data_IF_697657206584
#
_entry.id   IF_697657206584
#
_cell.length_a   1.000
_cell.length_b   1.000
_cell.length_c   1.000
_cell.angle_alpha   90.00
_cell.angle_beta   90.00
_cell.angle_gamma   90.00
#
_symmetry.space_group_name_H-M   'P 1'
#
loop_
_entity.id
_entity.type
_entity.pdbx_description
1 polymer ?
#
# COMPACT_ATOMS: atom_id res chain seq x y z
N UNK A 1 22.81 9.47 -52.03
CA UNK A 1 22.66 10.23 -53.44
C UNK A 1 24.17 11.01 -52.65
N UNK A 2 24.97 10.54 -53.77
CA UNK A 2 26.48 10.65 -54.24
C UNK A 2 26.79 12.42 -54.98
N UNK A 3 27.74 13.23 -54.13
CA UNK A 3 27.84 14.84 -54.35
C UNK A 3 28.73 13.88 -55.82
N UNK A 4 29.30 15.44 -56.85
CA UNK A 4 29.76 15.03 -57.97
C UNK A 4 31.51 15.22 -57.82
N UNK A 5 31.87 14.50 -56.46
CA UNK A 5 33.32 13.94 -56.44
C UNK A 5 33.14 12.64 -55.73
N UNK A 6 32.15 12.03 -56.16
CA UNK A 6 32.43 10.17 -55.43
C UNK A 6 32.51 10.23 -54.16
N UNK A 7 32.29 10.71 -53.21
CA UNK A 7 32.27 10.43 -52.01
C UNK A 7 31.03 9.90 -51.23
N UNK A 8 30.88 8.88 -50.66
CA UNK A 8 30.03 8.34 -49.31
C UNK A 8 29.26 9.15 -48.76
N UNK A 9 28.07 9.88 -48.91
CA UNK A 9 27.05 10.84 -47.85
C UNK A 9 27.06 9.85 -46.83
N UNK A 10 28.61 9.13 -45.47
CA UNK A 10 27.31 8.95 -44.61
C UNK A 10 26.48 9.69 -43.28
N UNK A 11 25.15 9.36 -43.66
CA UNK A 11 24.35 10.66 -43.10
C UNK A 11 24.51 9.64 -41.39
N UNK A 12 25.36 10.27 -40.71
CA UNK A 12 25.21 10.04 -39.17
C UNK A 12 23.51 10.22 -38.60
N UNK A 13 22.85 9.28 -38.37
CA UNK A 13 21.99 9.22 -37.43
C UNK A 13 22.40 9.32 -36.43
N UNK A 14 21.60 10.46 -35.21
CA UNK A 14 21.93 10.42 -34.28
C UNK A 14 21.62 9.56 -33.35
N UNK A 15 22.53 9.00 -32.44
CA UNK A 15 22.38 8.39 -31.41
C UNK A 15 21.76 8.92 -30.12
N UNK A 16 20.65 8.42 -30.22
CA UNK A 16 19.66 8.71 -29.00
C UNK A 16 20.22 8.04 -28.22
N UNK A 17 20.79 9.12 -26.96
CA UNK A 17 21.09 8.85 -25.89
C UNK A 17 20.10 9.13 -24.51
N UNK A 18 19.15 8.25 -24.84
CA UNK A 18 18.59 8.60 -23.64
C UNK A 18 18.43 6.83 -23.25
N UNK A 19 19.46 6.91 -22.48
CA UNK A 19 19.67 5.68 -21.91
C UNK A 19 18.94 6.05 -20.67
N UNK A 20 18.11 5.70 -20.38
CA UNK A 20 17.37 5.56 -18.94
C UNK A 20 18.23 4.77 -17.74
N UNK A 21 18.84 5.64 -16.74
CA UNK A 21 19.39 5.38 -15.70
C UNK A 21 18.40 4.45 -15.07
N UNK A 22 18.54 3.12 -14.89
CA UNK A 22 17.97 2.40 -14.08
C UNK A 22 18.32 2.66 -12.52
N UNK A 23 17.17 3.56 -11.57
CA UNK A 23 17.92 3.93 -10.14
C UNK A 23 18.59 2.85 -9.51
N UNK A 24 19.33 3.40 -9.09
CA UNK A 24 20.95 2.69 -8.06
C UNK A 24 19.96 2.16 -7.19
N UNK A 25 20.20 0.92 -6.50
CA UNK A 25 19.15 0.71 -5.09
C UNK A 25 20.24 0.37 -4.07
N UNK A 26 19.59 0.71 -3.01
CA UNK A 26 20.68 -0.62 -1.52
C UNK A 26 19.20 -1.18 -1.68
N UNK A 27 20.00 -2.58 -1.44
CA UNK A 27 18.93 -3.57 -0.78
C UNK A 27 19.72 -4.61 -0.02
N UNK A 28 18.48 -5.10 1.01
CA UNK A 28 19.07 -6.50 2.20
C UNK A 28 17.62 -6.69 2.29
N UNK A 29 18.01 -8.16 3.18
CA UNK A 29 17.40 -8.38 4.53
C UNK A 29 17.90 -8.51 5.63
N UNK A 30 16.58 -7.89 6.84
CA UNK A 30 16.84 -7.34 8.35
C UNK A 30 16.17 -8.58 8.91
N UNK A 31 16.42 -9.26 9.40
CA UNK A 31 16.04 -10.45 10.94
C UNK A 31 15.97 -9.02 11.92
N UNK A 32 14.42 -9.34 12.17
CA UNK A 32 13.59 -8.77 13.24
C UNK A 32 13.22 -9.73 14.09
N UNK A 33 13.67 -10.39 14.41
CA UNK A 33 13.99 -11.99 15.25
C UNK A 33 12.18 -12.10 15.02
N UNK A 34 11.95 -13.20 16.44
CA UNK A 34 10.41 -13.72 16.34
C UNK A 34 10.34 -15.13 15.12
N UNK A 35 11.83 -15.13 14.37
CA UNK A 35 11.58 -15.66 12.81
C UNK A 35 11.10 -14.99 11.81
N UNK A 36 11.27 -13.89 11.88
CA UNK A 36 10.79 -12.84 10.51
C UNK A 36 12.10 -11.90 10.00
N UNK A 37 12.30 -11.93 8.67
CA UNK A 37 13.15 -10.89 8.11
C UNK A 37 12.22 -10.50 7.11
N UNK A 38 12.55 -9.28 7.66
CA UNK A 38 11.93 -8.23 6.89
C UNK A 38 12.97 -7.80 5.10
N UNK A 39 12.44 -7.80 4.19
CA UNK A 39 12.78 -6.78 2.93
C UNK A 39 12.78 -5.33 2.47
N UNK A 40 13.88 -4.96 2.86
CA UNK A 40 14.34 -3.35 2.07
C UNK A 40 14.74 -3.04 1.28
N UNK A 41 14.69 -1.91 0.59
CA UNK A 41 15.21 -0.77 -0.45
C UNK A 41 15.79 0.54 0.32
N UNK A 42 16.75 1.18 -0.63
CA UNK A 42 16.65 2.29 -0.84
C UNK A 42 17.32 3.24 -2.01
N UNK A 43 16.71 4.47 -1.98
CA UNK A 43 17.11 5.16 -3.45
C UNK A 43 16.91 6.49 -2.79
N UNK A 44 17.78 7.27 -3.73
CA UNK A 44 18.08 8.51 -4.02
C UNK A 44 19.20 9.28 -3.22
N UNK A 45 19.41 10.55 -2.77
CA UNK A 45 20.45 10.88 -2.59
C UNK A 45 20.66 11.05 -0.83
N UNK A 46 21.71 10.65 -1.25
CA UNK A 46 22.42 10.39 0.29
C UNK A 46 21.79 11.25 1.39
N UNK A 47 22.33 12.57 1.42
CA UNK A 47 22.26 13.78 1.78
C UNK A 47 20.71 14.50 1.60
N UNK A 48 19.66 13.73 1.00
CA UNK A 48 18.52 14.22 1.05
C UNK A 48 17.78 14.00 1.64
N UNK A 49 16.64 14.82 2.75
CA UNK A 49 15.63 14.30 3.76
C UNK A 49 15.06 12.88 3.69
N UNK A 50 15.21 12.16 4.79
CA UNK A 50 14.91 10.77 4.32
C UNK A 50 13.04 10.52 4.90
N UNK A 51 12.66 10.05 3.79
CA UNK A 51 11.49 9.27 4.20
C UNK A 51 11.27 7.83 4.18
N UNK A 52 10.38 7.68 4.74
CA UNK A 52 9.96 6.19 5.11
C UNK A 52 8.50 5.44 4.37
N UNK A 53 8.55 4.86 3.25
CA UNK A 53 7.57 4.43 2.52
C UNK A 53 6.49 3.29 3.01
N UNK A 54 5.69 3.62 3.56
CA UNK A 54 4.91 2.68 4.48
C UNK A 54 3.95 2.18 3.58
N UNK A 55 3.91 1.09 3.12
CA UNK A 55 2.56 0.64 2.31
C UNK A 55 1.41 0.07 3.14
N UNK A 56 0.62 -0.09 2.18
CA UNK A 56 -0.87 -0.30 2.65
C UNK A 56 -0.95 -2.04 2.29
N UNK A 57 -2.55 -2.37 2.29
CA UNK A 57 -2.98 -3.49 2.50
C UNK A 57 -3.54 -3.53 4.04
N UNK A 58 -3.29 -4.20 5.11
CA UNK A 58 -1.69 -5.21 4.84
C UNK A 58 -1.45 -5.93 4.42
N UNK A 59 0.09 -6.10 3.94
CA UNK A 59 0.03 -7.31 3.15
C UNK A 59 0.72 -6.85 1.96
N UNK A 60 0.06 -5.60 1.57
CA UNK A 60 0.31 -5.09 -0.28
C UNK A 60 2.00 -5.29 -0.59
N UNK A 61 3.31 -5.16 0.32
CA UNK A 61 4.34 -5.01 -0.35
C UNK A 61 4.80 -3.39 -0.76
N UNK A 62 5.84 -3.56 -1.05
CA UNK A 62 6.28 -1.94 -1.70
C UNK A 62 6.26 -1.94 -2.86
N UNK A 63 5.73 -0.86 -3.04
CA UNK A 63 5.61 0.07 -4.46
C UNK A 63 6.51 1.17 -5.33
N UNK A 64 7.56 0.71 -5.89
CA UNK A 64 9.02 1.55 -5.99
C UNK A 64 8.27 2.97 -6.78
N UNK A 65 7.26 3.08 -7.53
CA UNK A 65 6.76 4.06 -8.24
C UNK A 65 6.66 5.30 -7.34
N UNK A 66 6.63 4.97 -6.13
CA UNK A 66 6.81 6.33 -5.21
C UNK A 66 7.89 7.15 -5.59
N UNK A 67 8.58 6.41 -5.94
CA UNK A 67 10.04 7.51 -6.55
C UNK A 67 9.65 8.43 -7.30
N UNK A 68 8.93 8.01 -8.13
CA UNK A 68 8.34 8.68 -9.47
C UNK A 68 7.55 10.12 -9.14
N UNK A 69 5.88 9.28 -8.32
CA UNK A 69 5.37 10.47 -7.76
C UNK A 69 5.95 11.38 -6.94
N UNK A 70 6.80 10.70 -6.00
CA UNK A 70 7.60 11.82 -4.73
C UNK A 70 8.92 12.60 -5.12
N UNK A 71 8.99 12.34 -6.28
CA UNK A 71 10.53 12.95 -7.02
C UNK A 71 11.83 12.62 -6.02
N UNK A 72 12.09 11.26 -5.98
CA UNK A 72 13.08 10.39 -5.70
C UNK A 72 14.30 11.69 -5.40
N UNK A 73 14.70 12.45 -6.19
CA UNK A 73 15.74 13.48 -6.36
C UNK A 73 15.93 14.63 -4.87
N UNK A 74 14.75 14.45 -4.03
CA UNK A 74 14.28 15.58 -3.73
C UNK A 74 14.63 14.45 -2.21
N UNK A 75 14.73 13.32 -2.01
CA UNK A 75 14.29 12.42 -0.43
C UNK A 75 15.06 11.31 -1.13
N UNK A 76 16.29 11.10 -0.12
CA UNK A 76 16.12 9.51 0.46
C UNK A 76 15.43 8.49 0.75
N UNK A 77 14.96 7.95 -0.08
CA UNK A 77 13.35 7.15 0.44
C UNK A 77 13.70 5.71 0.85
N UNK A 78 13.04 5.29 1.93
CA UNK A 78 13.48 4.20 2.02
C UNK A 78 11.73 3.07 1.77
N UNK A 79 12.25 2.30 1.42
CA UNK A 79 10.89 0.98 1.21
C UNK A 79 11.16 0.32 2.18
N UNK A 80 10.07 -0.33 2.34
CA UNK A 80 10.26 -1.89 2.68
C UNK A 80 8.58 -2.93 2.91
N UNK A 81 9.19 -4.48 2.77
CA UNK A 81 8.03 -5.32 2.76
C UNK A 81 7.64 -5.85 4.03
N UNK A 82 6.38 -5.51 4.66
CA UNK A 82 5.71 -5.70 6.24
C UNK A 82 6.26 -7.08 6.04
N UNK A 83 6.09 -7.73 7.77
CA UNK A 83 5.59 -8.88 7.84
C UNK A 83 5.12 -10.10 7.04
N UNK A 84 5.53 -11.14 6.59
CA UNK A 84 4.14 -12.23 5.96
C UNK A 84 4.22 -12.11 4.04
N UNK A 85 4.72 -10.65 3.69
CA UNK A 85 4.27 -10.23 2.26
C UNK A 85 5.48 -9.79 1.36
N UNK A 86 5.57 -9.67 0.18
CA UNK A 86 6.46 -9.57 -0.68
C UNK A 86 7.50 -10.35 -0.78
N UNK A 87 8.88 -9.88 -0.48
CA UNK A 87 10.28 -10.60 -0.14
C UNK A 87 10.85 -10.41 0.99
N UNK A 88 9.71 -10.36 2.05
CA UNK A 88 9.62 -10.35 3.52
C UNK A 88 9.61 -11.83 3.74
N UNK A 89 10.27 -12.63 4.80
CA UNK A 89 9.80 -14.11 4.66
C UNK A 89 9.56 -14.45 6.46
N UNK A 90 8.95 -15.53 7.23
CA UNK A 90 7.87 -16.58 5.97
C UNK A 90 7.30 -15.52 5.06
N UNK A 91 6.60 -15.78 4.07
CA UNK A 91 5.60 -15.42 3.48
C UNK A 91 4.10 -15.76 4.28
N UNK A 92 3.17 -15.33 5.02
CA UNK A 92 2.04 -15.41 4.76
C UNK A 92 1.75 -15.43 6.46
N UNK A 93 3.14 -15.51 7.56
CA UNK A 93 3.53 -16.12 8.35
C UNK A 93 2.29 -14.88 9.47
N UNK A 94 1.83 -15.57 10.20
CA UNK A 94 0.64 -14.23 11.35
C UNK A 94 1.15 -14.40 12.22
N UNK A 95 2.02 -15.20 13.09
CA UNK A 95 2.87 -15.62 14.56
C UNK A 95 3.38 -14.22 14.26
N UNK A 96 3.33 -13.87 15.93
CA UNK A 96 3.88 -12.16 16.05
C UNK A 96 4.29 -11.19 14.59
N UNK A 97 2.99 -11.01 13.83
CA UNK A 97 2.87 -9.90 13.13
C UNK A 97 1.41 -9.31 13.14
N UNK A 98 1.71 -8.04 14.39
CA UNK A 98 1.14 -7.70 14.80
C UNK A 98 1.53 -5.56 14.64
N UNK A 99 1.05 -4.68 14.89
CA UNK A 99 0.78 -3.47 14.89
C UNK A 99 2.28 -2.83 15.88
N UNK A 100 2.15 -3.63 17.02
CA UNK A 100 3.39 -3.15 17.86
C UNK A 100 4.44 -3.98 17.70
N UNK A 101 4.79 -5.17 16.44
CA UNK A 101 5.83 -5.75 16.15
C UNK A 101 6.02 -5.04 14.76
N UNK A 102 5.01 -4.66 14.16
CA UNK A 102 5.77 -3.66 12.89
C UNK A 102 6.30 -2.43 13.26
N UNK A 103 5.36 -1.85 14.48
CA UNK A 103 6.23 -0.37 14.37
C UNK A 103 7.95 -0.94 15.22
N UNK A 104 8.26 -1.71 15.83
CA UNK A 104 9.49 -2.35 16.00
C UNK A 104 10.37 -2.51 14.91
N UNK A 105 9.53 -3.16 14.14
CA UNK A 105 10.59 -3.60 12.53
C UNK A 105 10.67 -2.28 12.32
N UNK A 106 10.15 -1.08 12.08
CA UNK A 106 10.46 0.20 11.23
C UNK A 106 11.66 0.91 12.07
N UNK A 107 11.75 0.54 13.54
CA UNK A 107 12.76 1.25 14.73
C UNK A 107 13.82 0.47 14.11
N UNK A 108 14.12 -1.09 14.28
CA UNK A 108 15.38 -1.84 13.87
C UNK A 108 15.58 -1.53 12.32
N UNK A 109 15.10 -1.39 11.23
CA UNK A 109 15.31 -0.36 10.42
C UNK A 109 15.95 0.92 10.04
N UNK A 110 15.18 2.09 10.99
CA UNK A 110 16.14 2.98 11.10
C UNK A 110 17.41 2.91 11.95
N UNK A 111 17.50 2.13 13.04
CA UNK A 111 19.03 1.70 13.14
C UNK A 111 19.38 1.57 12.31
N UNK A 112 19.15 0.23 11.81
CA UNK A 112 20.39 -0.57 10.70
C UNK A 112 21.41 0.35 9.83
N UNK A 113 20.08 1.37 9.26
CA UNK A 113 20.60 2.31 8.02
C UNK A 113 21.04 3.58 8.64
N UNK A 114 21.13 3.58 10.04
CA UNK A 114 21.85 5.02 10.59
C UNK A 114 20.97 5.90 10.63
N UNK A 115 19.74 6.00 10.49
CA UNK A 115 18.65 7.08 10.14
C UNK A 115 18.24 7.94 11.67
N UNK A 116 18.77 9.15 11.54
CA UNK A 116 18.28 9.45 13.40
C UNK A 116 16.82 10.27 13.73
N UNK A 117 16.13 10.35 12.40
CA UNK A 117 14.86 10.93 12.21
C UNK A 117 14.27 10.58 10.63
N UNK A 118 13.12 10.10 10.59
CA UNK A 118 12.55 10.49 8.87
C UNK A 118 11.19 11.18 8.78
N UNK A 119 10.84 11.26 7.45
CA UNK A 119 9.12 11.79 7.13
C UNK A 119 8.50 10.23 7.13
N UNK A 120 7.73 10.06 7.43
CA UNK A 120 6.70 8.81 7.20
C UNK A 120 5.63 9.10 6.21
N UNK A 121 5.56 8.70 4.81
CA UNK A 121 4.65 7.95 3.96
C UNK A 121 3.76 7.00 3.99
N UNK A 122 2.55 7.28 4.37
CA UNK A 122 1.78 6.70 4.54
C UNK A 122 0.13 6.02 4.08
N UNK A 123 -0.13 5.69 3.07
CA UNK A 123 -1.63 5.43 2.23
C UNK A 123 -2.10 3.92 2.50
N UNK A 124 -3.47 4.22 2.89
CA UNK A 124 -4.43 3.16 3.33
C UNK A 124 -4.00 2.51 4.72
N UNK A 125 -3.84 1.26 5.10
CA UNK A 125 -3.36 0.82 6.30
C UNK A 125 -1.87 1.00 6.59
N UNK A 126 -0.95 1.87 5.83
CA UNK A 126 0.10 2.65 5.98
C UNK A 126 0.11 3.91 6.77
N UNK A 127 -0.94 4.67 6.36
CA UNK A 127 -1.33 5.44 7.81
C UNK A 127 -1.47 5.22 8.79
N UNK A 128 -2.34 4.22 9.38
CA UNK A 128 -2.74 2.93 10.21
C UNK A 128 -1.20 3.10 10.93
N UNK A 129 -0.40 2.32 10.40
CA UNK A 129 1.00 2.00 10.59
C UNK A 129 1.93 3.44 10.79
N UNK A 130 2.35 4.01 9.60
CA UNK A 130 2.75 5.66 10.42
C UNK A 130 2.47 6.41 11.61
N UNK A 131 1.02 6.45 11.93
CA UNK A 131 0.40 7.18 13.07
C UNK A 131 0.81 6.23 13.96
N UNK A 132 0.62 5.05 13.90
CA UNK A 132 0.90 4.18 15.40
C UNK A 132 2.68 4.10 15.63
N UNK A 133 3.33 4.14 14.75
CA UNK A 133 4.66 4.61 14.37
C UNK A 133 4.85 5.78 15.53
N UNK A 134 4.21 6.96 14.61
CA UNK A 134 4.59 8.17 15.04
C UNK A 134 3.93 8.53 16.21
N UNK A 135 2.92 8.05 17.01
CA UNK A 135 2.45 8.05 18.20
C UNK A 135 3.40 7.22 19.19
N UNK A 136 4.37 6.55 18.80
CA UNK A 136 5.03 5.80 19.53
C UNK A 136 6.41 6.22 19.95
N UNK A 137 6.79 6.83 18.92
CA UNK A 137 8.38 7.42 18.24
C UNK A 137 8.19 8.74 18.02
N UNK A 138 7.61 9.97 18.62
CA UNK A 138 7.44 10.94 17.99
C UNK A 138 8.77 12.10 18.14
N UNK A 139 9.72 11.60 18.18
CA UNK A 139 10.76 12.04 18.60
C UNK A 139 11.95 11.91 17.04
N UNK A 140 11.27 10.69 16.70
CA UNK A 140 12.05 10.02 15.11
C UNK A 140 11.47 10.07 14.13
N UNK A 141 10.60 11.13 14.24
CA UNK A 141 10.06 11.63 13.05
C UNK A 141 9.81 13.37 12.51
N UNK A 142 10.11 13.38 11.42
CA UNK A 142 10.05 14.99 10.42
C UNK A 142 8.87 15.29 10.41
N UNK A 143 7.66 14.64 9.87
CA UNK A 143 6.72 15.03 9.20
C UNK A 143 6.10 13.95 8.49
N UNK A 144 4.89 13.99 8.35
CA UNK A 144 3.59 12.86 7.65
C UNK A 144 3.16 13.62 6.24
N UNK A 145 3.26 12.49 5.05
CA UNK A 145 2.11 12.83 3.88
C UNK A 145 1.24 11.44 4.19
N UNK A 146 0.17 11.72 4.55
CA UNK A 146 -0.51 10.27 4.67
C UNK A 146 -1.28 10.49 3.28
N UNK A 147 -2.41 9.52 3.02
CA UNK A 147 -3.43 9.25 1.61
C UNK A 147 -4.07 8.52 1.95
N UNK A 148 -5.53 8.33 1.85
CA UNK A 148 -6.62 7.36 2.09
C UNK A 148 -6.55 7.02 3.56
N UNK A 149 -6.89 8.05 4.58
CA UNK A 149 -6.62 7.64 5.80
C UNK A 149 -7.52 6.67 6.38
N UNK A 150 -7.20 5.81 6.64
CA UNK A 150 -7.70 4.92 7.69
C UNK A 150 -7.42 4.84 9.13
N UNK A 151 -8.22 4.80 9.89
CA UNK A 151 -7.82 4.98 11.17
C UNK A 151 -8.35 3.83 12.32
N UNK A 152 -8.24 2.84 11.42
CA UNK A 152 -8.80 1.35 12.17
C UNK A 152 -9.78 1.35 13.44
N UNK A 153 -10.40 1.96 13.53
CA UNK A 153 -11.68 1.74 14.32
C UNK A 153 -12.77 1.00 13.77
N UNK A 154 -13.70 0.29 14.79
CA UNK A 154 -14.90 -0.66 14.22
C UNK A 154 -15.50 -0.10 13.28
N UNK A 155 -15.95 1.25 13.33
CA UNK A 155 -17.31 1.77 11.92
C UNK A 155 -16.32 1.89 10.91
N UNK A 156 -14.83 1.99 10.90
CA UNK A 156 -14.57 2.03 9.68
C UNK A 156 -14.06 0.32 8.60
N UNK A 157 -13.83 -0.54 9.35
CA UNK A 157 -14.06 -1.85 9.62
C UNK A 157 -15.60 -2.61 8.89
N UNK A 158 -16.78 -2.01 9.72
CA UNK A 158 -17.79 -1.93 9.53
C UNK A 158 -18.23 -1.36 8.23
N UNK A 159 -17.87 -0.52 7.84
CA UNK A 159 -17.94 -0.06 6.61
C UNK A 159 -17.26 -0.79 5.66
N UNK A 160 -16.26 -1.71 5.33
CA UNK A 160 -15.45 -2.11 4.54
C UNK A 160 -16.42 -3.61 4.11
N UNK A 161 -16.34 -3.43 4.91
CA UNK A 161 -16.96 -5.48 5.15
C UNK A 161 -18.23 -5.35 4.78
N UNK A 162 -19.26 -4.58 5.10
CA UNK A 162 -20.73 -4.57 5.15
C UNK A 162 -21.34 -3.18 5.21
N UNK A 163 -21.13 -2.41 5.36
CA UNK A 163 -22.24 -0.89 4.92
C UNK A 163 -21.96 -0.69 3.63
N UNK A 164 -20.85 -0.88 3.19
CA UNK A 164 -20.62 0.04 1.39
C UNK A 164 -21.57 -1.02 0.56
N UNK A 165 -21.58 -1.83 0.88
CA UNK A 165 -23.24 -3.11 0.49
C UNK A 165 -23.97 -2.45 -0.41
N UNK A 166 -24.45 -0.85 0.65
CA UNK A 166 -25.11 -0.07 0.09
C UNK A 166 -25.12 1.15 -1.44
N UNK A 167 -23.70 1.00 -1.47
CA UNK A 167 -23.30 1.65 -2.61
C UNK A 167 -22.80 0.62 -3.59
N UNK A 168 -22.37 -0.31 -3.52
CA UNK A 168 -22.04 -1.99 -4.14
C UNK A 168 -22.52 -3.27 -3.99
N UNK A 169 -24.19 -3.49 -4.31
CA UNK A 169 -24.25 -4.39 -3.57
C UNK A 169 -23.92 -5.61 -4.84
N UNK A 170 -24.31 -5.40 -5.88
CA UNK A 170 -23.37 -6.53 -6.26
C UNK A 170 -22.32 -6.94 -6.85
N UNK A 171 -20.89 -6.34 -6.16
CA UNK A 171 -19.48 -7.11 -5.62
C UNK A 171 -19.52 -7.32 -4.25
N UNK A 172 -20.49 -7.16 -3.37
CA UNK A 172 -20.58 -7.61 -2.23
C UNK A 172 -21.26 -8.85 -2.13
N UNK A 173 -22.02 -9.27 -3.09
CA UNK A 173 -22.85 -10.20 -3.12
C UNK A 173 -21.86 -11.33 -3.57
N UNK A 174 -21.34 -10.89 -4.34
CA UNK A 174 -20.60 -11.62 -5.31
C UNK A 174 -19.44 -11.73 -4.21
N UNK A 175 -18.86 -11.12 -3.09
CA UNK A 175 -17.60 -11.55 -1.86
C UNK A 175 -18.23 -12.38 -1.29
N UNK A 176 -19.66 -12.23 -0.66
CA UNK A 176 -20.42 -13.10 0.19
C UNK A 176 -20.29 -14.25 -0.26
N UNK A 177 -20.91 -14.46 -1.58
CA UNK A 177 -20.39 -15.81 -2.62
C UNK A 177 -19.54 -16.93 -2.45
N UNK A 178 -18.22 -16.14 -2.42
CA UNK A 178 -17.14 -16.60 -2.23
C UNK A 178 -16.74 -17.27 -0.84
N UNK A 179 -16.94 -16.28 0.16
CA UNK A 179 -17.16 -16.73 1.27
C UNK A 179 -17.86 -17.88 2.07
N UNK A 180 -18.74 -18.12 1.21
CA UNK A 180 -19.77 -19.14 1.50
C UNK A 180 -19.44 -20.27 1.08
N UNK A 181 -19.21 -20.30 -0.57
CA UNK A 181 -18.54 -20.88 -1.15
C UNK A 181 -16.82 -21.85 -0.60
N UNK A 182 -16.10 -21.08 -0.06
CA UNK A 182 -15.02 -21.43 0.94
C UNK A 182 -15.41 -22.05 2.27
N UNK A 183 -16.25 -21.61 3.07
CA UNK A 183 -16.38 -21.75 4.30
C UNK A 183 -17.67 -22.80 4.87
N UNK A 184 -18.41 -22.89 3.80
CA UNK A 184 -19.64 -23.45 3.57
C UNK A 184 -21.30 -22.72 4.16
N UNK A 185 -20.72 -21.60 4.96
CA UNK A 185 -22.03 -20.88 5.39
C UNK A 185 -21.59 -19.44 4.75
N UNK A 186 -22.75 -18.86 4.81
CA UNK A 186 -22.90 -17.59 4.40
C UNK A 186 -23.29 -16.08 5.65
N UNK A 187 -21.94 -15.20 5.58
CA UNK A 187 -22.20 -14.43 6.62
C UNK A 187 -23.12 -13.51 6.55
N UNK A 188 -24.26 -12.79 7.71
CA UNK A 188 -25.04 -12.09 7.58
C UNK A 188 -24.32 -10.38 8.26
N UNK A 189 -23.03 -10.16 8.58
CA UNK A 189 -22.55 -9.27 9.05
C UNK A 189 -20.98 -8.58 8.81
N UNK A 190 -20.54 -7.99 9.33
CA UNK A 190 -18.67 -7.71 9.45
C UNK A 190 -18.14 -8.71 10.38
N UNK A 191 -18.95 -9.09 11.20
CA UNK A 191 -18.24 -10.09 12.12
C UNK A 191 -18.03 -11.59 11.81
N UNK A 192 -19.49 -11.76 10.83
CA UNK A 192 -19.11 -12.90 10.50
C UNK A 192 -18.20 -13.44 9.43
N UNK A 193 -18.63 -12.31 8.69
CA UNK A 193 -17.10 -11.95 7.14
C UNK A 193 -15.92 -12.53 7.98
N UNK A 194 -15.74 -11.85 9.24
CA UNK A 194 -14.22 -12.14 9.83
C UNK A 194 -13.96 -13.62 10.22
N UNK A 195 -14.81 -13.73 10.71
CA UNK A 195 -15.60 -15.24 11.71
C UNK A 195 -14.94 -16.76 10.53
N UNK A 196 -15.64 -16.29 9.49
CA UNK A 196 -15.75 -17.46 8.18
C UNK A 196 -14.59 -16.99 7.46
N UNK A 197 -13.73 -16.07 7.43
CA UNK A 197 -12.53 -15.90 6.42
C UNK A 197 -11.25 -16.39 6.82
N UNK A 198 -10.65 -16.52 7.95
CA UNK A 198 -9.80 -16.52 8.92
C UNK A 198 -9.36 -18.40 8.51
N UNK A 199 -10.20 -18.98 8.98
CA UNK A 199 -9.41 -20.48 8.28
C UNK A 199 -9.43 -20.67 6.97
N UNK A 200 -10.78 -20.37 6.07
CA UNK A 200 -10.13 -20.75 4.89
C UNK A 200 -8.90 -20.14 3.95
N UNK A 201 -8.48 -18.89 4.45
CA UNK A 201 -7.52 -18.03 3.55
C UNK A 201 -5.89 -18.80 4.36
N UNK A 202 -6.15 -19.21 5.32
CA UNK A 202 -5.03 -20.36 6.63
C UNK A 202 -4.48 -20.91 5.53
N UNK A 203 -5.56 -21.57 4.85
CA UNK A 203 -5.27 -23.16 4.15
C UNK A 203 -4.13 -22.90 2.81
N UNK A 204 -4.25 -21.75 2.10
CA UNK A 204 -3.67 -21.67 0.51
C UNK A 204 -3.83 -23.11 -0.25
N UNK A 205 -5.20 -23.50 0.47
CA UNK A 205 -6.03 -24.43 -1.02
C UNK A 205 -6.48 -23.68 -2.32
N UNK A 206 -6.82 -24.69 -3.34
CA UNK A 206 -7.95 -23.56 -4.24
C UNK A 206 -8.80 -23.17 -3.38
N UNK A 207 -9.82 -23.31 -2.49
CA UNK A 207 -10.59 -22.42 -2.32
C UNK A 207 -10.32 -21.43 -1.50
N UNK A 208 -9.72 -21.62 -0.45
CA UNK A 208 -8.71 -20.23 0.02
C UNK A 208 -8.24 -19.16 -0.95
N UNK A 209 -7.84 -19.65 -2.11
CA UNK A 209 -6.88 -18.77 -3.04
C UNK A 209 -8.07 -18.30 -3.83
N UNK A 210 -9.18 -18.91 -4.08
CA UNK A 210 -10.09 -18.43 -4.94
C UNK A 210 -10.82 -17.28 -4.01
N UNK A 211 -11.18 -17.36 -2.49
CA UNK A 211 -11.70 -16.71 -1.26
C UNK A 211 -10.66 -15.33 -1.48
N UNK A 212 -9.82 -15.61 -1.37
CA UNK A 212 -8.53 -14.61 -1.87
C UNK A 212 -8.35 -13.21 -2.79
N UNK A 213 -8.56 -14.00 -3.81
CA UNK A 213 -9.13 -13.23 -5.29
C UNK A 213 -10.05 -12.17 -5.24
N UNK A 214 -11.10 -12.98 -4.35
CA UNK A 214 -12.30 -12.57 -4.54
C UNK A 214 -12.16 -10.81 -3.10
N UNK A 215 -11.82 -11.57 -2.65
CA UNK A 215 -11.37 -10.54 -1.36
C UNK A 215 -10.75 -9.10 -2.05
N UNK A 216 -9.57 -9.78 -2.44
CA UNK A 216 -8.56 -8.41 -3.34
C UNK A 216 -9.62 -7.65 -4.50
N UNK A 217 -10.36 -8.55 -5.35
CA UNK A 217 -11.42 -8.09 -6.24
C UNK A 217 -12.09 -7.00 -5.96
N UNK A 218 -12.66 -7.53 -5.04
CA UNK A 218 -13.67 -6.76 -3.75
C UNK A 218 -13.13 -5.35 -3.49
N UNK A 219 -12.36 -5.14 -3.11
CA UNK A 219 -11.28 -4.47 -2.61
C UNK A 219 -10.83 -3.42 -3.53
N UNK A 220 -10.45 -3.87 -4.84
CA UNK A 220 -10.36 -2.67 -6.08
C UNK A 220 -11.22 -2.68 -6.77
N UNK A 221 -12.58 -3.28 -6.81
CA UNK A 221 -13.50 -2.51 -7.27
C UNK A 221 -14.04 -0.97 -6.28
N UNK A 222 -13.77 -1.01 -5.01
CA UNK A 222 -14.34 -0.35 -4.46
C UNK A 222 -13.61 0.93 -4.20
N UNK A 223 -12.34 0.67 -4.86
CA UNK A 223 -10.79 1.31 -4.88
C UNK A 223 -10.87 2.64 -5.86
N UNK A 224 -11.65 2.05 -7.19
CA UNK A 224 -11.51 3.17 -7.99
C UNK A 224 -13.20 4.12 -8.75
N UNK A 225 -12.80 5.29 -9.05
CA UNK A 225 -13.90 6.20 -9.89
C UNK A 225 -13.76 6.20 -11.31
N UNK A 226 -12.04 6.50 -11.72
CA UNK A 226 -11.87 6.48 -12.65
C UNK A 226 -11.41 5.78 -13.30
N UNK A 227 -12.12 4.37 -13.37
CA UNK A 227 -11.27 3.58 -14.22
C UNK A 227 -11.20 3.72 -15.55
N UNK A 228 -9.85 3.72 -15.66
CA UNK A 228 -9.03 4.01 -17.17
C UNK A 228 -9.68 3.29 -18.04
N UNK A 229 -10.45 3.41 -19.19
CA UNK A 229 -10.87 2.99 -20.37
C UNK A 229 -9.89 2.16 -20.61
N UNK A 230 -10.00 0.77 -20.30
CA UNK A 230 -9.21 -0.24 -20.88
C UNK A 230 -8.86 -0.09 -22.73
N UNK A 231 -7.85 0.97 -22.95
CA UNK A 231 -7.84 -0.11 -24.45
C UNK A 231 -7.82 -1.56 -24.48
N UNK A 232 -9.14 -2.09 -24.94
CA UNK A 232 -8.91 -3.53 -25.42
C UNK A 232 -9.39 -4.22 -24.19
N UNK A 233 -10.72 -4.32 -23.45
CA UNK A 233 -11.28 -5.24 -22.72
C UNK A 233 -10.76 -6.59 -23.82
N UNK A 234 -9.52 -7.03 -23.32
CA UNK A 234 -9.72 -8.47 -23.09
C UNK A 234 -9.99 -8.85 -21.64
N UNK A 235 -11.37 -9.27 -21.36
CA UNK A 235 -11.91 -9.89 -20.46
C UNK A 235 -10.78 -10.44 -19.59
N UNK A 236 -9.84 -9.95 -18.64
CA UNK A 236 -9.42 -10.71 -17.83
C UNK A 236 -10.19 -11.95 -17.15
N UNK A 237 -10.84 -12.87 -18.31
CA UNK A 237 -11.21 -13.80 -17.79
C UNK A 237 -9.93 -14.34 -17.25
N UNK A 238 -9.73 -15.42 -16.08
CA UNK A 238 -8.47 -16.25 -16.47
C UNK A 238 -8.23 -16.64 -17.79
N UNK A 239 -7.32 -16.63 -17.93
CA UNK A 239 -6.48 -17.22 -19.51
C UNK A 239 -7.16 -18.35 -19.26
N UNK A 240 -7.84 -18.94 -20.29
CA UNK A 240 -8.41 -19.84 -20.84
C UNK A 240 -7.57 -21.20 -20.83
N UNK A 241 -7.40 -22.14 -19.83
CA UNK A 241 -6.04 -22.94 -19.63
C UNK A 241 -5.58 -23.38 -21.28
N UNK A 242 -4.16 -23.25 -21.53
CA UNK A 242 -4.42 -23.27 -22.62
C UNK A 242 -4.23 -25.55 -22.40
N UNK A 243 -5.03 -25.97 -23.32
CA UNK A 243 -5.26 -27.22 -23.07
C UNK A 243 -3.71 -28.43 -23.41
N UNK A 244 -2.71 -27.86 -23.96
CA UNK A 244 -1.54 -28.29 -23.70
C UNK A 244 -0.73 -27.85 -23.40
N UNK A 245 -1.06 -26.88 -22.23
CA UNK A 245 0.19 -26.68 -20.99
C UNK A 245 -0.48 -27.39 -19.95
N UNK A 246 0.85 -27.75 -19.64
CA UNK A 246 0.45 -28.84 -17.86
C UNK A 246 -0.25 -27.75 -17.34
N UNK A 247 -1.17 -28.22 -16.14
CA UNK A 247 -1.71 -27.98 -14.86
C UNK A 247 -0.33 -27.09 -14.30
N UNK A 248 -0.36 -26.08 -13.51
CA UNK A 248 0.30 -25.25 -13.00
C UNK A 248 0.17 -26.17 -11.81
N UNK A 249 1.61 -26.09 -10.81
CA UNK A 249 1.98 -27.05 -9.50
C UNK A 249 1.66 -25.88 -8.37
N UNK A 250 0.95 -26.88 -7.39
CA UNK A 250 0.44 -25.53 -6.16
C UNK A 250 1.64 -24.87 -5.84
N UNK A 251 2.54 -24.85 -5.84
CA UNK A 251 4.16 -23.72 -5.74
C UNK A 251 3.48 -22.44 -6.76
N UNK A 252 3.28 -22.82 -8.14
CA UNK A 252 3.27 -21.83 -8.84
C UNK A 252 2.12 -21.04 -9.15
N UNK A 253 0.98 -21.96 -8.62
CA UNK A 253 -0.21 -21.73 -8.39
C UNK A 253 0.08 -20.45 -6.99
N UNK A 254 0.24 -20.77 -6.17
CA UNK A 254 0.68 -19.71 -4.85
C UNK A 254 1.69 -18.15 -5.32
N UNK A 255 2.63 -18.75 -5.77
CA UNK A 255 3.17 -17.30 -6.64
C UNK A 255 2.39 -16.70 -7.21
N UNK A 256 1.70 -17.09 -8.19
CA UNK A 256 0.75 -16.15 -9.25
C UNK A 256 -0.34 -15.41 -8.46
N UNK A 257 -0.85 -15.99 -7.38
CA UNK A 257 -1.90 -15.58 -6.23
C UNK A 257 -0.82 -14.72 -5.40
N UNK A 258 0.53 -14.85 -5.05
CA UNK A 258 1.15 -14.44 -3.81
C UNK A 258 0.18 -13.02 -3.21
N UNK A 259 0.28 -11.77 -4.07
CA UNK A 259 -0.47 -10.64 -3.43
C UNK A 259 -1.97 -10.35 -3.36
N UNK A 260 -2.57 -11.60 -3.61
CA UNK A 260 -4.09 -11.52 -3.33
C UNK A 260 -4.21 -12.58 -2.10
N UNK A 261 -3.13 -13.38 -2.16
CA UNK A 261 -3.20 -14.44 -0.73
C UNK A 261 -2.59 -13.03 0.20
N UNK A 262 -1.38 -12.52 0.39
CA UNK A 262 -1.07 -12.06 1.41
C UNK A 262 -1.65 -10.54 1.54
N UNK A 263 -2.04 -10.07 0.80
CA UNK A 263 -3.69 -9.15 1.15
C UNK A 263 -4.36 -9.38 1.66
N UNK A 264 -5.42 -10.18 1.84
CA UNK A 264 -6.26 -10.81 2.35
C UNK A 264 -6.16 -11.54 3.83
N UNK A 265 -4.86 -12.27 3.43
CA UNK A 265 -4.94 -13.11 4.64
C UNK A 265 -4.34 -11.79 5.98
N UNK A 266 -3.33 -11.04 5.84
CA UNK A 266 -2.99 -10.06 6.17
C UNK A 266 -4.24 -8.99 6.73
N UNK A 267 -4.81 -8.69 5.67
CA UNK A 267 -5.75 -7.64 6.11
C UNK A 267 -7.15 -8.33 7.20
N UNK A 268 -7.93 -9.58 7.11
CA UNK A 268 -8.44 -10.92 7.66
C UNK A 268 -7.61 -10.34 9.43
N UNK A 269 -6.37 -10.92 9.13
CA UNK A 269 -5.56 -11.20 10.56
C UNK A 269 -5.50 -9.75 11.40
N UNK A 270 -5.13 -8.79 10.91
CA UNK A 270 -5.00 -7.67 11.33
C UNK A 270 -6.72 -6.66 11.63
N UNK A 271 -7.73 -6.97 10.89
CA UNK A 271 -9.06 -6.43 11.30
C UNK A 271 -9.47 -7.24 12.03
N UNK A 272 -9.19 -8.50 12.61
CA UNK A 272 -9.73 -9.74 13.40
C UNK A 272 -8.92 -9.46 14.80
N UNK A 273 -7.42 -9.15 14.28
CA UNK A 273 -6.93 -9.48 16.30
C UNK A 273 -5.46 -8.17 16.62
N UNK A 274 -5.02 -7.60 15.14
CA UNK A 274 -4.04 -7.17 15.60
C UNK A 274 -3.88 -5.32 15.28
N UNK A 275 -5.20 -5.02 15.25
CA UNK A 275 -5.62 -3.46 15.24
C UNK A 275 -4.60 -2.31 15.96
N UNK A 276 -4.38 -1.13 16.12
CA UNK A 276 -3.04 -0.68 16.61
C UNK A 276 -4.45 -1.12 18.15
N UNK A 277 -3.32 -1.19 19.30
CA UNK A 277 -4.28 -1.26 20.92
C UNK A 277 -5.13 -0.11 21.29
N UNK A 278 -4.69 0.60 20.86
CA UNK A 278 -5.52 1.84 21.70
C UNK A 278 -5.79 2.68 20.16
N UNK A 279 -6.96 3.71 20.34
CA UNK A 279 -6.81 4.46 19.55
C UNK A 279 -6.13 5.43 19.15
N UNK A 280 -6.13 5.70 17.79
CA UNK A 280 -5.31 6.61 17.89
C UNK A 280 -5.37 8.09 17.22
N UNK A 281 -7.18 8.08 17.38
CA UNK A 281 -6.88 9.93 17.60
C UNK A 281 -6.75 10.85 18.62
N UNK A 282 -7.21 10.30 20.17
CA UNK A 282 -7.02 10.71 21.36
C UNK A 282 -5.35 10.62 21.29
N UNK A 283 -4.52 10.41 20.47
CA UNK A 283 -2.97 10.29 20.85
C UNK A 283 -1.94 11.08 19.84
N UNK A 284 -3.29 11.93 19.05
CA UNK A 284 -2.49 12.53 17.65
C UNK A 284 -1.64 13.43 18.00
N UNK A 285 -1.83 14.17 19.28
CA UNK A 285 -1.49 15.52 20.35
C UNK A 285 0.13 15.48 20.42
N UNK A 286 0.44 14.05 20.62
CA UNK A 286 1.98 13.81 20.87
C UNK A 286 2.50 14.02 18.89
N UNK A 287 1.92 14.41 18.44
CA UNK A 287 2.95 14.42 16.90
C UNK A 287 1.89 15.19 15.94
N UNK A 288 0.99 16.39 16.39
CA UNK A 288 0.25 16.95 15.89
C UNK A 288 1.37 18.52 15.89
N UNK A 289 2.17 18.46 16.93
CA UNK A 289 3.17 19.84 16.73
C UNK A 289 4.02 19.68 14.85
N UNK A 290 4.24 18.32 14.16
CA UNK A 290 5.25 17.97 13.02
C UNK A 290 4.12 18.26 11.84
N UNK A 291 4.76 18.55 10.84
CA UNK A 291 4.10 19.07 9.41
C UNK A 291 3.51 17.47 9.31
N UNK A 292 2.46 18.16 8.60
CA UNK A 292 1.49 16.84 7.94
C UNK A 292 0.63 17.58 6.84
N UNK A 293 0.73 16.66 6.07
CA UNK A 293 -0.27 16.95 4.75
C UNK A 293 -0.94 15.54 4.39
N UNK A 294 -2.80 15.90 4.15
CA UNK A 294 -3.13 14.73 4.41
C UNK A 294 -3.98 14.54 2.84
N UNK A 295 -3.92 14.24 1.94
CA UNK A 295 -4.74 13.43 0.66
C UNK A 295 -5.89 12.48 0.65
N UNK A 296 -6.82 12.76 0.13
CA UNK A 296 -8.03 11.97 0.40
C UNK A 296 -8.98 11.90 -0.75
N UNK A 297 -9.40 10.64 -1.18
CA UNK A 297 -10.08 11.14 -2.61
C UNK A 297 -12.17 11.26 -2.19
N UNK A 298 -12.45 11.94 -2.38
CA UNK A 298 -14.26 12.40 -1.85
C UNK A 298 -14.81 10.89 -2.30
N UNK A 299 -14.64 10.34 -3.14
CA UNK A 299 -15.14 9.13 -3.15
C UNK A 299 -14.13 7.64 -2.99
N UNK A 300 -13.54 7.89 -1.84
CA UNK A 300 -12.62 6.47 -1.71
C UNK A 300 -14.05 5.80 -0.59
N UNK A 301 -14.22 4.68 -0.76
CA UNK A 301 -14.94 4.01 -0.67
C UNK A 301 -14.51 3.23 0.04
N UNK A 302 -13.66 2.29 -0.09
CA UNK A 302 -12.52 1.65 0.84
C UNK A 302 -12.20 2.24 2.34
N UNK A 303 -11.99 3.11 2.28
CA UNK A 303 -11.65 4.53 3.76
C UNK A 303 -12.58 5.67 3.67
N UNK A 304 -13.50 5.76 3.94
CA UNK A 304 -14.31 7.24 3.85
C UNK A 304 -14.11 8.29 4.52
N UNK A 305 -14.05 9.75 3.52
CA UNK A 305 -13.65 10.45 3.66
C UNK A 305 -13.41 11.28 5.04
N UNK A 306 -14.69 10.50 6.21
CA UNK A 306 -14.58 11.26 7.45
C UNK A 306 -13.25 11.09 8.34
N UNK A 307 -12.63 9.92 8.07
CA UNK A 307 -11.42 9.74 8.52
C UNK A 307 -10.41 10.64 8.46
N UNK A 308 -10.41 11.18 7.22
CA UNK A 308 -9.53 12.41 6.97
C UNK A 308 -9.64 13.97 7.60
N UNK A 309 -11.68 14.04 7.76
CA UNK A 309 -11.55 15.04 8.46
C UNK A 309 -11.58 14.95 9.73
N UNK A 310 -11.62 13.88 10.82
CA UNK A 310 -11.22 13.43 11.99
C UNK A 310 -10.09 13.97 12.52
N UNK A 311 -9.21 13.32 11.32
CA UNK A 311 -7.49 13.51 12.13
C UNK A 311 -7.24 14.51 11.84
N UNK A 312 -7.73 15.62 10.60
CA UNK A 312 -7.53 16.96 10.46
C UNK A 312 -7.72 17.47 12.06
N UNK A 313 -9.29 17.67 12.54
CA UNK A 313 -10.10 18.18 13.64
C UNK A 313 -8.72 17.53 14.50
N UNK A 314 -8.14 16.81 14.91
CA UNK A 314 -7.42 16.64 15.68
C UNK A 314 -5.93 17.32 15.62
N UNK A 315 -5.34 17.42 14.05
CA UNK A 315 -4.17 17.83 14.10
C UNK A 315 -4.63 19.11 13.35
N UNK A 316 -4.52 20.47 14.29
CA UNK A 316 -4.58 21.46 13.84
C UNK A 316 -3.95 22.17 12.59
N UNK A 317 -2.29 21.79 12.80
CA UNK A 317 -1.70 22.38 11.39
C UNK A 317 -1.37 21.48 10.32
N UNK A 318 -2.30 20.57 10.28
CA UNK A 318 -2.65 19.33 8.80
C UNK A 318 -2.74 20.58 7.83
N UNK A 319 -2.55 20.17 6.53
CA UNK A 319 -3.08 20.61 5.63
C UNK A 319 -3.80 19.24 5.04
N UNK A 320 -4.98 19.56 5.03
CA UNK A 320 -6.41 17.97 4.10
C UNK A 320 -6.27 18.67 2.58
N UNK A 321 -6.54 18.24 2.03
CA UNK A 321 -6.58 17.99 0.37
C UNK A 321 -7.79 16.91 0.03
N UNK A 322 -8.85 17.47 0.02
CA UNK A 322 -10.20 16.15 -0.38
C UNK A 322 -10.01 16.55 -1.93
N UNK A 323 -9.64 15.11 -2.64
CA UNK A 323 -9.29 15.10 -4.46
C UNK A 323 -11.33 14.88 -4.78
N UNK A 324 -11.82 15.60 -5.11
CA UNK A 324 -13.59 15.75 -5.34
C UNK A 324 -13.21 14.69 -6.44
N UNK A 325 -12.90 14.28 -7.29
CA UNK A 325 -13.01 13.19 -8.58
C UNK A 325 -11.50 12.51 -9.02
N UNK A 326 -11.68 11.50 -7.26
CA UNK A 326 -10.85 10.84 -7.14
C UNK A 326 -11.44 9.57 -6.16
N UNK A 327 -11.34 8.12 -5.85
CA UNK A 327 -11.15 7.40 -4.87
C UNK A 327 -10.24 7.33 -4.50
N UNK A 328 -9.95 5.67 -3.74
CA UNK A 328 -9.15 5.46 -2.66
C UNK A 328 -7.56 5.10 -3.80
N UNK A 329 -7.71 4.84 -5.08
CA UNK A 329 -6.53 4.22 -5.44
C UNK A 329 -6.04 5.81 -5.98
N UNK A 330 -4.46 4.79 -5.41
CA UNK A 330 -3.48 6.16 -5.42
C UNK A 330 -3.19 7.08 -6.81
N UNK A 331 -3.40 6.27 -8.21
CA UNK A 331 -2.67 6.72 -9.25
C UNK A 331 -4.04 7.41 -10.23
N UNK A 332 -5.40 7.97 -9.44
CA UNK A 332 -6.09 8.48 -10.20
C UNK A 332 -5.47 10.24 -10.32
N UNK A 333 -5.69 10.92 -11.46
CA UNK A 333 -4.87 11.85 -11.68
C UNK A 333 -4.57 13.09 -10.43
N UNK A 334 -5.89 13.34 -9.79
CA UNK A 334 -6.18 14.41 -8.88
C UNK A 334 -5.38 13.88 -7.29
N UNK A 335 -5.36 12.34 -7.04
CA UNK A 335 -4.38 12.54 -5.72
C UNK A 335 -2.60 11.77 -6.42
N UNK A 336 -2.58 11.67 -7.76
CA UNK A 336 -1.21 11.91 -7.65
C UNK A 336 -0.88 13.62 -7.58
N UNK A 337 -1.39 14.49 -8.31
CA UNK A 337 -1.60 15.43 -8.20
C UNK A 337 -1.11 16.23 -7.10
N UNK A 338 -2.34 15.90 -6.03
CA UNK A 338 -2.09 16.53 -5.05
C UNK A 338 -0.94 15.88 -3.77
N UNK A 339 -0.44 14.41 -4.20
CA UNK A 339 0.79 13.58 -3.83
C UNK A 339 1.72 14.51 -3.86
N UNK A 340 1.92 14.72 -5.24
CA UNK A 340 3.27 15.84 -5.64
C UNK A 340 3.65 16.93 -4.71
N UNK A 341 2.45 17.64 -4.61
CA UNK A 341 2.43 18.74 -3.95
C UNK A 341 3.00 18.96 -2.57
N UNK A 342 2.29 17.52 -2.15
CA UNK A 342 2.01 17.26 -0.40
C UNK A 342 3.77 17.07 -0.37
N UNK A 343 4.31 16.18 -1.27
CA UNK A 343 5.85 15.65 -1.11
C UNK A 343 7.07 17.06 -1.63
N UNK A 344 6.29 18.09 -2.08
CA UNK A 344 6.86 18.90 -2.03
C UNK A 344 6.88 20.12 -0.83
N UNK A 345 5.66 20.26 -0.51
CA UNK A 345 5.77 21.02 0.96
C UNK A 345 6.61 20.41 2.21
N UNK A 346 6.14 19.07 2.06
CA UNK A 346 6.95 18.60 3.40
C UNK A 346 8.63 18.64 3.23
N UNK A 347 9.04 18.58 2.22
CA UNK A 347 10.49 18.80 1.39
C UNK A 347 10.93 20.14 2.20
N UNK A 348 10.13 21.02 1.23
CA UNK A 348 10.18 22.63 2.01
C UNK A 348 10.56 22.74 3.88
N UNK A 349 9.08 22.17 3.98
CA UNK A 349 8.81 22.64 5.48
C UNK A 349 10.34 22.07 6.25
N UNK A 350 11.10 20.67 5.47
CA UNK A 350 12.35 20.09 6.67
C UNK A 350 13.03 20.72 6.38
N UNK A 351 13.81 21.86 4.98
CA UNK A 351 14.74 22.11 4.77
C UNK A 351 14.66 23.89 5.03
N UNK A 352 13.67 23.74 6.05
CA UNK A 352 13.67 25.59 6.90
C UNK A 352 14.02 25.36 8.07
N UNK A 353 13.74 24.22 8.74
CA UNK A 353 14.15 24.11 10.37
C UNK A 353 15.21 23.43 11.01
#
# INVERSE_FOLDING_TARGET
MTDDAGNEVKTQVPEDSSTVKTPAFDEGMLDVGDGHSIYWRAQGPEGAPVMLIVHGGPGGAMNLKWGDVLDASKWRMVFFDQRGCGKSTPFGKLEHNGTKELVGDMEKLRVLLGIEKWALFGGSWGTTLALSYGVTHPERCLGFLLRGIFLARQQDIDWFLWDVQRVFPDAHRKFLDAIETASGERPSNSAEILSLTGAPLARFDDAGIKLARAWAGFEATLSVVNKPAQKGEAKAEAPEADPAKPAATPEETRESNAAAISMSLLEHHYMAQELPPEPLLPRIGRIAHLPCVLVHGRFDMVCPADQALALADAWPGAQLSIVDAAGHWTFEPGNVTALKAGGEFLARALAAG
#
